data_IF_852450951141
#
_entry.id   IF_852450951141
#
_cell.length_a   1.000
_cell.length_b   1.000
_cell.length_c   1.000
_cell.angle_alpha   90.00
_cell.angle_beta   90.00
_cell.angle_gamma   90.00
#
_symmetry.space_group_name_H-M   'P 1'
#
loop_
_entity.id
_entity.type
_entity.pdbx_description
1 polymer ?
#
# COMPACT_ATOMS: atom_id res chain seq x y z
N UNK A 1 -3.90 -22.09 -2.27
CA UNK A 1 -5.15 -20.78 -1.58
C UNK A 1 -4.94 -19.73 -2.85
N UNK A 2 -6.06 -19.83 -3.22
CA UNK A 2 -6.55 -18.97 -4.35
C UNK A 2 -6.58 -17.34 -4.00
N UNK A 3 -5.98 -16.50 -4.84
CA UNK A 3 -6.28 -15.20 -4.78
C UNK A 3 -7.22 -14.63 -4.26
N UNK A 4 -8.63 -14.89 -4.83
CA UNK A 4 -9.69 -15.15 -3.59
C UNK A 4 -9.74 -15.04 -2.09
N UNK A 5 -8.64 -16.03 -1.97
CA UNK A 5 -8.90 -16.15 -0.56
C UNK A 5 -7.78 -15.03 -0.08
N UNK A 6 -7.03 -14.30 -0.42
CA UNK A 6 -6.32 -12.96 0.51
C UNK A 6 -6.66 -11.62 0.08
N UNK A 7 -8.01 -11.72 -1.26
CA UNK A 7 -8.62 -10.01 -1.80
C UNK A 7 -10.06 -10.01 -0.26
N UNK A 8 -9.86 -10.71 0.58
CA UNK A 8 -10.77 -10.45 2.01
C UNK A 8 -10.36 -9.86 3.07
N UNK A 9 -8.80 -10.14 3.17
CA UNK A 9 -7.75 -10.18 4.47
C UNK A 9 -7.31 -8.67 4.50
N UNK A 10 -7.83 -8.13 6.04
CA UNK A 10 -6.88 -6.69 6.30
C UNK A 10 -5.98 -6.88 6.56
N UNK A 11 -4.85 -5.57 6.13
CA UNK A 11 -3.76 -5.21 6.14
C UNK A 11 -3.45 -4.45 7.25
N UNK A 12 -2.55 -4.86 8.36
CA UNK A 12 -2.39 -4.03 9.03
C UNK A 12 -0.88 -3.96 9.56
N UNK A 13 -0.34 -2.57 10.07
CA UNK A 13 0.67 -2.18 9.60
C UNK A 13 1.10 -2.58 11.73
N UNK A 14 2.34 -3.44 12.34
CA UNK A 14 2.88 -3.64 13.23
C UNK A 14 3.43 -2.60 14.28
N UNK A 15 3.57 -1.61 13.14
CA UNK A 15 4.59 -0.51 13.87
C UNK A 15 3.70 0.27 14.85
N UNK A 16 2.45 0.59 14.08
CA UNK A 16 1.41 2.22 14.51
C UNK A 16 0.22 1.44 14.98
N UNK A 17 -0.30 -0.17 14.14
CA UNK A 17 -1.66 -0.63 14.51
C UNK A 17 -2.63 -0.14 13.36
N UNK A 18 -2.13 0.52 12.71
CA UNK A 18 -2.91 1.20 11.43
C UNK A 18 -3.48 0.37 10.65
N UNK A 19 -5.06 0.16 10.14
CA UNK A 19 -5.05 -0.74 9.25
C UNK A 19 -4.89 0.17 7.71
N UNK A 20 -4.21 -0.39 6.58
CA UNK A 20 -3.57 0.38 5.88
C UNK A 20 -4.91 -0.18 4.46
N UNK A 21 -5.28 -1.02 4.75
CA UNK A 21 -6.66 -1.26 3.15
C UNK A 21 -7.27 -3.21 3.62
N UNK A 22 -7.38 -3.73 2.60
CA UNK A 22 -7.61 -4.82 2.09
C UNK A 22 -6.81 -5.01 0.74
N UNK A 23 -6.27 -6.54 0.55
CA UNK A 23 -5.47 -6.60 -0.93
C UNK A 23 -6.33 -6.94 -1.70
N UNK A 24 -6.10 -5.85 -2.51
CA UNK A 24 -6.37 -5.47 -4.17
C UNK A 24 -6.29 -6.77 -4.99
N UNK A 25 -4.75 -6.49 -4.92
CA UNK A 25 -4.04 -7.45 -6.09
C UNK A 25 -2.47 -7.95 -5.55
N UNK A 26 -1.68 -8.99 -6.25
CA UNK A 26 -0.55 -9.63 -5.90
C UNK A 26 0.57 -9.03 -7.19
N UNK A 27 1.75 -8.64 -7.07
CA UNK A 27 2.76 -8.74 -8.10
C UNK A 27 3.43 -10.44 -8.68
N UNK A 28 3.45 -10.78 -9.26
CA UNK A 28 4.35 -11.74 -9.51
C UNK A 28 5.64 -11.22 -10.69
N UNK A 29 6.57 -11.85 -9.99
CA UNK A 29 8.35 -12.07 -11.07
C UNK A 29 8.27 -12.97 -11.24
N UNK A 30 7.65 -13.14 -12.94
CA UNK A 30 7.18 -14.00 -13.91
C UNK A 30 8.28 -15.01 -14.20
N UNK A 31 9.18 -14.70 -13.95
CA UNK A 31 10.77 -15.33 -14.03
C UNK A 31 11.40 -15.96 -12.75
N UNK A 32 10.79 -15.84 -11.81
CA UNK A 32 11.22 -16.94 -10.26
C UNK A 32 9.38 -17.20 -10.35
N UNK A 33 9.11 -17.32 -10.54
CA UNK A 33 7.23 -17.99 -10.44
C UNK A 33 6.88 -17.43 -8.78
N UNK A 34 7.02 -16.30 -8.24
CA UNK A 34 7.50 -15.86 -6.87
C UNK A 34 6.62 -14.12 -6.85
N UNK A 35 5.60 -14.22 -5.96
CA UNK A 35 5.78 -12.92 -5.33
C UNK A 35 6.30 -11.77 -4.95
N UNK A 36 6.68 -10.66 -5.37
CA UNK A 36 6.90 -9.85 -5.33
C UNK A 36 6.51 -8.95 -4.39
N UNK A 37 5.34 -8.75 -4.37
CA UNK A 37 4.43 -7.64 -3.58
C UNK A 37 3.25 -7.74 -3.61
N UNK A 38 2.37 -6.73 -2.83
CA UNK A 38 1.45 -7.25 -2.47
C UNK A 38 0.12 -5.43 -2.64
N UNK A 39 -0.60 -5.30 -3.33
CA UNK A 39 -1.29 -3.97 -3.52
C UNK A 39 -2.64 -4.24 -2.65
N UNK A 40 -2.36 -2.86 -1.85
CA UNK A 40 -3.31 -2.46 -1.38
C UNK A 40 -3.93 -0.66 -1.64
N UNK A 41 -5.55 -0.67 -1.67
CA UNK A 41 -5.72 0.21 -1.95
C UNK A 41 -6.00 1.09 -0.98
N UNK A 42 -5.51 2.22 -0.67
CA UNK A 42 -5.13 3.37 0.42
C UNK A 42 -6.65 4.07 -0.30
N UNK A 43 -7.54 3.74 0.73
CA UNK A 43 -8.89 3.80 0.55
C UNK A 43 -9.21 5.40 1.97
N UNK A 44 -8.38 5.67 2.42
CA UNK A 44 -8.33 6.56 3.19
C UNK A 44 -9.07 8.00 2.76
N UNK A 45 -10.27 7.66 2.35
CA UNK A 45 -11.67 8.97 2.30
C UNK A 45 -11.83 9.93 3.67
N UNK A 46 -10.64 9.38 4.85
CA UNK A 46 -11.21 9.93 6.12
C UNK A 46 -10.12 11.25 6.64
N UNK A 47 -9.76 11.69 5.94
CA UNK A 47 -8.68 12.51 6.16
C UNK A 47 -9.29 14.03 4.61
N UNK A 48 -10.13 14.77 4.72
CA UNK A 48 -10.68 15.77 3.76
C UNK A 48 -9.23 16.73 2.95
N UNK A 49 -10.24 16.42 1.78
CA UNK A 49 -9.55 16.99 0.69
C UNK A 49 -8.16 16.78 0.14
N UNK A 50 -8.44 16.60 -1.42
CA UNK A 50 -7.34 16.38 -1.90
C UNK A 50 -6.96 15.20 -2.63
N UNK A 51 -7.05 15.13 -4.06
CA UNK A 51 -7.42 13.61 -4.82
C UNK A 51 -6.40 12.87 -5.31
N UNK A 52 -6.79 11.64 -5.47
CA UNK A 52 -6.10 10.01 -5.67
C UNK A 52 -5.65 9.11 -4.87
N UNK A 53 -6.44 8.50 -4.71
CA UNK A 53 -6.10 7.04 -3.72
C UNK A 53 -4.80 6.49 -4.53
N UNK A 54 -4.24 6.46 -3.75
CA UNK A 54 -2.84 5.94 -4.13
C UNK A 54 -2.49 4.48 -3.56
N UNK A 55 -2.64 3.67 -4.64
CA UNK A 55 -2.18 2.34 -4.22
C UNK A 55 -0.91 1.80 -3.51
N UNK A 56 -1.06 1.07 -2.30
CA UNK A 56 0.39 0.71 -1.51
C UNK A 56 0.93 0.05 -2.08
N UNK A 57 2.25 -0.54 -2.38
CA UNK A 57 2.79 -1.72 -2.51
C UNK A 57 3.50 -2.25 -1.55
N UNK A 58 3.40 -3.07 -1.15
CA UNK A 58 3.73 -3.60 0.21
C UNK A 58 4.81 -4.71 -0.40
N UNK A 59 6.29 -5.00 -0.32
CA UNK A 59 6.79 -5.87 -0.85
C UNK A 59 6.76 -7.07 -0.02
N UNK A 60 6.73 -8.87 -0.69
CA UNK A 60 6.68 -9.79 0.04
C UNK A 60 7.75 -10.08 1.26
N UNK A 61 9.11 -9.53 1.50
CA UNK A 61 9.81 -9.34 2.51
C UNK A 61 9.01 -8.72 3.98
N UNK A 62 7.82 -7.58 3.35
CA UNK A 62 7.45 -6.77 4.54
C UNK A 62 6.48 -7.53 5.21
N UNK A 63 5.63 -8.76 4.95
CA UNK A 63 5.10 -9.59 5.54
C UNK A 63 5.30 -10.37 6.43
N UNK A 64 5.18 -10.01 7.97
CA UNK A 64 5.61 -10.68 8.90
C UNK A 64 4.60 -12.15 9.29
N UNK A 65 3.09 -12.16 9.08
CA UNK A 65 2.19 -12.95 9.49
C UNK A 65 1.12 -12.49 8.36
N UNK A 66 0.83 -14.02 7.91
CA UNK A 66 -0.68 -14.30 6.88
C UNK A 66 -1.27 -14.86 7.96
N UNK A 67 -2.63 -14.36 8.89
CA UNK A 67 -3.56 -14.87 9.17
C UNK A 67 -4.85 -15.66 8.28
N UNK A 68 -5.88 -16.33 9.26
CA UNK A 68 -6.82 -16.32 8.54
C UNK A 68 -7.87 -15.26 7.98
N UNK A 69 -7.86 -14.01 8.79
CA UNK A 69 -8.56 -12.69 8.26
C UNK A 69 -7.27 -11.41 7.71
N UNK A 70 -6.59 -11.27 8.57
CA UNK A 70 -5.61 -10.48 8.65
C UNK A 70 -3.96 -10.86 7.97
N UNK A 71 -3.97 -9.60 7.70
CA UNK A 71 -2.01 -9.89 7.15
C UNK A 71 -1.28 -8.82 7.68
N UNK A 72 -0.28 -9.18 8.90
CA UNK A 72 0.23 -8.66 9.16
C UNK A 72 1.77 -7.85 8.80
N UNK A 73 1.56 -6.31 8.65
CA UNK A 73 3.10 -6.35 7.43
C UNK A 73 4.23 -5.09 8.52
N UNK A 74 4.89 -4.70 8.13
CA UNK A 74 6.35 -3.98 8.82
C UNK A 74 6.46 -2.54 7.97
N UNK A 75 6.03 -1.54 8.09
CA UNK A 75 5.77 -0.60 7.39
C UNK A 75 6.51 0.31 8.21
N UNK A 76 7.47 0.84 8.24
CA UNK A 76 8.91 2.05 8.89
C UNK A 76 8.08 3.23 7.73
N UNK A 77 7.90 4.19 8.91
CA UNK A 77 6.77 5.37 8.18
C UNK A 77 8.09 6.29 7.22
N UNK A 78 9.18 6.34 7.54
CA UNK A 78 10.01 6.91 6.69
C UNK A 78 9.89 6.46 4.90
N UNK A 79 9.53 5.23 4.59
CA UNK A 79 9.37 5.36 3.16
C UNK A 79 8.25 5.03 2.21
N UNK A 80 7.18 6.14 3.02
CA UNK A 80 5.56 5.61 2.08
C UNK A 80 5.58 7.60 2.04
N UNK A 81 6.32 7.81 2.52
CA UNK A 81 5.75 9.87 2.41
C UNK A 81 6.85 10.36 1.26
N UNK A 82 7.40 9.37 0.40
CA UNK A 82 8.44 9.77 -0.62
C UNK A 82 7.47 9.82 -2.00
N UNK A 83 7.10 9.15 -1.97
CA UNK A 83 5.93 8.96 -3.28
C UNK A 83 4.90 9.96 -2.89
N UNK A 84 4.41 10.30 -1.45
CA UNK A 84 3.32 12.13 -1.45
C UNK A 84 4.57 13.27 -1.53
N UNK A 85 5.76 13.37 -1.01
CA UNK A 85 6.94 14.57 -1.61
C UNK A 85 6.81 14.81 -2.72
N UNK A 86 7.37 13.78 -3.64
CA UNK A 86 7.72 14.25 -5.30
C UNK A 86 6.26 14.56 -5.98
N UNK A 87 4.92 14.26 -5.56
CA UNK A 87 3.73 15.01 -6.20
C UNK A 87 3.51 16.06 -5.90
N UNK A 88 3.53 16.64 -4.40
CA UNK A 88 2.97 18.55 -4.34
C UNK A 88 4.16 19.24 -4.32
N UNK A 89 5.40 18.84 -5.08
CA UNK A 89 6.70 19.63 -5.15
C UNK A 89 6.20 19.98 -6.87
N UNK A 90 5.67 18.83 -7.35
CA UNK A 90 5.23 19.04 -9.03
C UNK A 90 4.31 19.90 -8.89
N UNK A 91 3.00 19.55 -8.39
CA UNK A 91 2.03 20.27 -8.78
C UNK A 91 2.34 21.83 -8.29
N UNK A 92 3.02 22.07 -7.17
CA UNK A 92 3.32 23.71 -7.00
C UNK A 92 3.93 24.49 -8.42
N UNK A 93 4.57 23.92 -8.51
CA UNK A 93 5.53 24.31 -9.60
C UNK A 93 4.64 24.31 -10.76
N UNK A 94 3.44 23.79 -11.43
CA UNK A 94 2.11 23.85 -12.04
C UNK A 94 1.67 25.55 -12.03
N UNK A 95 1.26 25.72 -10.43
CA UNK A 95 0.17 26.58 -10.35
C UNK A 95 0.25 27.91 -10.27
N UNK A 96 2.09 27.56 -10.21
CA UNK A 96 3.15 28.83 -9.92
C UNK A 96 3.05 29.88 -11.09
N UNK A 97 2.98 28.79 -12.78
CA UNK A 97 2.90 29.52 -13.73
C UNK A 97 2.06 30.48 -14.73
N UNK A 98 1.09 30.13 -13.91
CA UNK A 98 -0.57 31.18 -14.63
C UNK A 98 -0.95 32.36 -13.85
#
# INVERSE_FOLDING_TARGET
MKISDFQTKDVINIVDGKKLGQISDLELDLRQGKIDSIVVPNNSKFFGLFGGGTDIIIPWKHIVKIGADVVLVKLDDAKTSRAVEESETVDYNRSSRG
#
